data_IF_272286681575
#
_entry.id   IF_272286681575
#
_cell.length_a   1.000
_cell.length_b   1.000
_cell.length_c   1.000
_cell.angle_alpha   90.00
_cell.angle_beta   90.00
_cell.angle_gamma   90.00
#
_symmetry.space_group_name_H-M   'P 1'
#
loop_
_entity.id
_entity.type
_entity.pdbx_description
1 polymer ?
#
# COMPACT_ATOMS: atom_id res chain seq x y z
N UNK A 1 -10.35 -22.97 3.60
CA UNK A 1 -10.70 -21.96 4.21
C UNK A 1 -10.36 -20.50 3.95
N UNK A 2 -9.20 -20.42 3.35
CA UNK A 2 -8.65 -18.97 3.26
C UNK A 2 -9.89 -18.52 2.24
N UNK A 3 -10.36 -19.23 1.74
CA UNK A 3 -11.98 -18.45 0.74
C UNK A 3 -12.70 -17.44 1.90
N UNK A 4 -13.33 -18.05 2.36
CA UNK A 4 -14.22 -17.63 3.94
C UNK A 4 -13.62 -16.05 4.04
N UNK A 5 -12.76 -16.22 4.63
CA UNK A 5 -12.13 -14.86 5.29
C UNK A 5 -12.05 -14.19 3.82
N UNK A 6 -11.28 -14.42 3.53
CA UNK A 6 -11.23 -13.41 1.86
C UNK A 6 -12.69 -12.75 1.35
N UNK A 7 -13.17 -13.70 1.27
CA UNK A 7 -14.26 -13.51 0.58
C UNK A 7 -15.47 -12.65 1.28
N UNK A 8 -15.29 -12.62 2.60
CA UNK A 8 -15.74 -11.45 3.54
C UNK A 8 -15.29 -9.87 3.62
N UNK A 9 -14.12 -10.10 2.74
CA UNK A 9 -13.45 -8.69 2.89
C UNK A 9 -14.20 -7.80 1.52
N UNK A 10 -14.71 -8.99 0.51
CA UNK A 10 -15.42 -8.05 -0.23
C UNK A 10 -16.74 -8.22 -0.77
N UNK A 11 -17.42 -9.39 0.31
CA UNK A 11 -19.06 -9.46 0.38
C UNK A 11 -19.38 -8.32 0.91
N UNK A 12 -19.34 -7.57 2.11
CA UNK A 12 -19.64 -6.50 2.94
C UNK A 12 -19.05 -4.88 2.06
N UNK A 13 -18.22 -5.08 0.78
CA UNK A 13 -18.11 -4.05 0.11
C UNK A 13 -17.98 -3.82 -1.39
N UNK A 14 -19.23 -4.32 -1.72
CA UNK A 14 -19.71 -4.40 -3.13
C UNK A 14 -19.97 -3.42 -3.97
N UNK A 15 -19.11 -2.45 -5.03
CA UNK A 15 -19.18 -1.20 -5.24
C UNK A 15 -17.57 -0.86 -5.80
N UNK A 16 -17.53 0.39 -6.13
CA UNK A 16 -16.01 1.21 -6.85
C UNK A 16 -14.95 1.06 -5.73
N UNK A 17 -14.38 0.48 -5.45
CA UNK A 17 -13.67 -0.09 -3.88
C UNK A 17 -12.24 -0.10 -4.67
N UNK A 18 -11.12 -0.07 -3.40
CA UNK A 18 -9.86 -0.55 -3.97
C UNK A 18 -9.33 -1.48 -2.66
N UNK A 19 -9.02 -2.60 -2.54
CA UNK A 19 -8.55 -3.44 -1.41
C UNK A 19 -7.04 -3.24 -1.43
N UNK A 20 -6.52 -2.85 -0.35
CA UNK A 20 -5.04 -2.82 -0.49
C UNK A 20 -4.71 -4.02 0.66
N UNK A 21 -3.41 -4.87 0.24
CA UNK A 21 -3.38 -6.34 1.16
C UNK A 21 -2.29 -6.02 1.71
N UNK A 22 -1.65 -6.21 2.38
CA UNK A 22 -0.49 -6.93 3.62
C UNK A 22 0.48 -7.34 2.59
N UNK A 23 1.75 -7.42 2.58
CA UNK A 23 2.66 -8.16 2.29
C UNK A 23 2.57 -9.97 2.70
N UNK A 24 2.95 -10.55 1.49
CA UNK A 24 2.71 -11.88 2.05
C UNK A 24 3.64 -12.18 2.63
N UNK A 25 3.36 -12.93 3.85
CA UNK A 25 3.93 -13.65 5.28
C UNK A 25 4.93 -14.75 4.08
N UNK A 26 6.19 -14.92 3.93
CA UNK A 26 7.15 -16.07 3.85
C UNK A 26 6.97 -16.75 4.90
N UNK A 27 5.69 -17.49 5.85
CA UNK A 27 5.63 -18.43 6.72
C UNK A 27 5.16 -19.20 5.94
N UNK A 28 5.56 -20.64 6.38
CA UNK A 28 4.82 -22.02 6.18
C UNK A 28 3.14 -21.83 5.92
N UNK A 29 2.26 -20.76 6.55
CA UNK A 29 1.02 -20.46 6.08
C UNK A 29 0.72 -20.13 4.77
N UNK A 30 -0.62 -20.86 4.54
CA UNK A 30 -1.24 -20.54 2.85
C UNK A 30 -1.08 -19.38 2.53
N UNK A 31 -0.51 -18.27 1.89
CA UNK A 31 -1.18 -17.39 1.36
C UNK A 31 -2.21 -17.31 0.24
N UNK A 32 -3.02 -16.37 -0.04
CA UNK A 32 -3.70 -15.96 -1.05
C UNK A 32 -3.05 -16.26 -2.38
N UNK A 33 -3.51 -17.65 -3.46
CA UNK A 33 -2.80 -17.58 -4.67
C UNK A 33 -3.53 -16.26 -5.30
N UNK A 34 -3.04 -15.55 -6.73
CA UNK A 34 -3.27 -14.91 -7.64
C UNK A 34 -4.84 -15.44 -7.90
N UNK A 35 -4.93 -16.46 -8.24
CA UNK A 35 -6.17 -17.39 -8.92
C UNK A 35 -7.14 -17.00 -7.74
N UNK A 36 -7.07 -17.28 -6.54
CA UNK A 36 -8.33 -16.87 -5.61
C UNK A 36 -8.13 -15.41 -5.55
N UNK A 37 -7.76 -14.94 -5.12
CA UNK A 37 -7.58 -12.97 -5.02
C UNK A 37 -8.40 -12.68 -6.34
N UNK A 38 -7.97 -12.91 -7.70
CA UNK A 38 -8.75 -12.37 -9.01
C UNK A 38 -10.32 -13.10 -9.20
N UNK A 39 -10.59 -14.22 -8.55
CA UNK A 39 -11.46 -14.57 -8.11
C UNK A 39 -12.86 -14.11 -7.47
N UNK A 40 -12.36 -13.55 -6.47
CA UNK A 40 -13.05 -13.06 -5.44
C UNK A 40 -13.22 -11.43 -5.48
N UNK A 41 -12.15 -11.00 -5.98
CA UNK A 41 -12.22 -9.41 -6.08
C UNK A 41 -13.01 -9.04 -7.59
N UNK A 42 -13.10 -10.20 -8.54
CA UNK A 42 -13.83 -10.13 -9.74
C UNK A 42 -15.49 -10.79 -9.37
N UNK A 43 -15.84 -11.31 -8.40
CA UNK A 43 -17.03 -11.54 -7.75
C UNK A 43 -17.49 -10.68 -7.49
N UNK A 44 -16.79 -10.02 -6.90
CA UNK A 44 -17.56 -8.63 -6.04
C UNK A 44 -17.17 -7.30 -6.57
N UNK A 45 -16.87 -7.32 -7.42
CA UNK A 45 -16.43 -6.15 -8.62
C UNK A 45 -15.40 -5.27 -7.52
N UNK A 46 -14.74 -5.66 -6.89
CA UNK A 46 -13.89 -4.64 -6.33
C UNK A 46 -12.61 -4.93 -6.96
N UNK A 47 -12.06 -3.86 -6.84
CA UNK A 47 -10.09 -3.30 -7.34
C UNK A 47 -9.25 -3.61 -6.24
N UNK A 48 -8.17 -4.92 -6.59
CA UNK A 48 -7.05 -5.14 -5.62
C UNK A 48 -5.48 -5.27 -5.79
N UNK A 49 -4.52 -4.36 -4.82
CA UNK A 49 -3.47 -4.28 -4.99
C UNK A 49 -2.73 -5.28 -3.79
N UNK A 50 -2.25 -6.39 -3.89
CA UNK A 50 -1.94 -7.74 -2.97
C UNK A 50 -0.93 -8.48 -3.87
N UNK A 51 -0.39 -8.52 -2.79
CA UNK A 51 1.42 -9.64 -3.35
C UNK A 51 0.70 -11.09 -3.15
N UNK A 52 1.47 -11.84 -3.95
CA UNK A 52 1.02 -13.41 -4.46
C UNK A 52 2.89 -14.08 -4.62
N UNK A 53 2.49 -15.22 -4.11
CA UNK A 53 3.69 -16.37 -4.38
C UNK A 53 4.10 -16.29 -5.76
N UNK A 54 5.14 -16.47 -6.30
CA UNK A 54 5.51 -16.87 -7.91
C UNK A 54 6.03 -18.56 -7.90
N UNK A 55 6.09 -19.05 -8.77
CA UNK A 55 6.49 -20.18 -8.70
C UNK A 55 8.06 -20.61 -8.40
N UNK A 56 8.19 -19.37 -8.21
CA UNK A 56 10.20 -19.13 -7.91
C UNK A 56 10.35 -19.28 -6.50
N UNK A 57 8.68 -19.21 -5.58
CA UNK A 57 8.80 -18.70 -4.54
C UNK A 57 9.23 -17.22 -4.28
N UNK A 58 9.46 -16.70 -4.62
CA UNK A 58 9.59 -14.81 -4.62
C UNK A 58 8.17 -14.50 -4.37
N UNK A 59 7.76 -13.40 -3.93
CA UNK A 59 6.19 -12.81 -3.48
C UNK A 59 6.18 -11.49 -4.50
N UNK A 60 5.51 -11.30 -5.23
CA UNK A 60 5.44 -10.01 -5.98
C UNK A 60 3.98 -9.06 -5.61
N UNK A 61 3.95 -7.84 -5.87
CA UNK A 61 2.79 -7.23 -6.07
C UNK A 61 1.98 -7.02 -7.34
N UNK A 62 0.70 -7.58 -7.60
CA UNK A 62 -0.02 -7.73 -8.39
C UNK A 62 -1.41 -7.06 -8.01
N UNK A 63 -1.89 -6.54 -9.63
CA UNK A 63 -3.23 -5.71 -9.28
C UNK A 63 -4.45 -6.59 -9.89
N UNK A 64 -5.80 -6.07 -9.34
CA UNK A 64 -6.62 -6.82 -10.30
C UNK A 64 -7.51 -5.58 -10.25
N UNK A 65 -8.77 -5.24 -11.96
CA UNK A 65 -9.24 -4.29 -11.64
C UNK A 65 -10.29 -5.43 -11.98
N UNK A 66 -12.02 -5.07 -11.84
CA UNK A 66 -12.97 -5.83 -12.06
C UNK A 66 -13.40 -5.01 -13.45
N UNK A 67 -13.18 -4.08 -14.00
CA UNK A 67 -13.12 -3.82 -15.29
C UNK A 67 -11.96 -4.21 -16.51
N UNK A 68 -10.74 -4.26 -16.08
CA UNK A 68 -9.85 -4.50 -16.79
C UNK A 68 -9.14 -5.97 -16.41
N UNK A 69 -9.53 -6.83 -15.49
CA UNK A 69 -9.28 -7.50 -15.17
C UNK A 69 -7.70 -7.83 -14.60
N UNK A 70 -7.03 -8.76 -14.70
CA UNK A 70 -5.69 -8.83 -13.84
C UNK A 70 -4.82 -7.90 -14.93
N UNK A 71 -4.02 -6.90 -14.02
CA UNK A 71 -2.83 -6.01 -14.64
C UNK A 71 -1.83 -6.62 -14.69
N UNK A 72 -0.68 -6.30 -16.07
CA UNK A 72 0.81 -6.39 -15.92
C UNK A 72 1.61 -5.65 -14.96
N UNK A 73 0.99 -6.02 -13.79
CA UNK A 73 1.78 -5.01 -12.82
C UNK A 73 2.53 -6.29 -12.10
N UNK A 74 4.02 -6.42 -11.64
CA UNK A 74 4.71 -7.33 -11.23
C UNK A 74 5.40 -6.55 -10.44
N UNK A 75 5.37 -6.19 -8.74
CA UNK A 75 6.17 -5.45 -8.33
C UNK A 75 7.14 -6.40 -7.35
N UNK A 76 8.56 -6.19 -7.25
CA UNK A 76 9.09 -6.88 -6.48
C UNK A 76 9.77 -5.64 -5.91
N UNK A 77 9.95 -6.14 -4.17
CA UNK A 77 10.99 -5.37 -3.66
C UNK A 77 12.52 -5.63 -3.74
N UNK A 78 12.98 -4.50 -3.69
CA UNK A 78 14.16 -4.27 -4.20
C UNK A 78 15.30 -4.32 -3.11
N UNK A 79 14.79 -4.11 -2.04
CA UNK A 79 15.87 -4.12 -0.41
C UNK A 79 14.80 -4.50 0.70
N UNK A 80 15.43 -4.92 1.66
CA UNK A 80 15.00 -5.25 2.81
C UNK A 80 15.20 -4.37 4.04
N UNK A 81 16.16 -3.59 4.15
CA UNK A 81 16.85 -3.04 5.37
C UNK A 81 17.52 -2.08 4.94
N UNK A 82 17.70 -1.08 6.18
CA UNK A 82 19.12 0.23 5.92
C UNK A 82 20.23 0.21 5.64
N UNK A 83 20.51 -1.00 5.69
CA UNK A 83 21.66 -1.39 5.87
C UNK A 83 22.10 -1.75 4.10
N UNK A 84 21.49 -2.29 3.59
CA UNK A 84 21.21 -2.41 2.13
C UNK A 84 21.49 -1.00 1.33
N UNK A 85 20.14 -0.14 2.22
CA UNK A 85 19.66 1.37 1.19
C UNK A 85 21.43 1.48 1.45
N UNK A 86 21.50 1.59 2.72
CA UNK A 86 23.30 2.41 3.04
C UNK A 86 23.89 2.13 1.75
N UNK A 87 24.66 0.74 1.92
CA UNK A 87 25.69 0.39 1.09
C UNK A 87 25.38 0.60 -0.62
N UNK A 88 24.37 0.87 -1.11
CA UNK A 88 24.11 1.00 -2.16
C UNK A 88 23.08 2.29 -2.68
N UNK A 89 23.67 3.02 -3.01
CA UNK A 89 23.32 5.24 -3.23
C UNK A 89 22.72 4.75 -4.55
N UNK A 90 22.79 3.91 -5.51
CA UNK A 90 22.72 4.08 -7.01
C UNK A 90 21.25 3.09 -7.29
N UNK A 91 21.25 1.95 -5.95
CA UNK A 91 19.80 1.06 -6.13
C UNK A 91 18.89 2.16 -5.33
N UNK A 92 19.32 3.02 -4.48
CA UNK A 92 18.20 4.24 -3.51
C UNK A 92 17.88 5.24 -5.09
N UNK A 93 18.76 5.05 -5.61
CA UNK A 93 18.42 6.50 -6.74
C UNK A 93 17.87 5.85 -7.80
N UNK A 94 17.52 4.56 -7.73
CA UNK A 94 16.68 4.11 -9.25
C UNK A 94 15.35 4.31 -7.94
N UNK A 95 15.17 3.52 -7.23
CA UNK A 95 14.07 3.31 -6.89
C UNK A 95 13.37 4.56 -6.41
N UNK A 96 13.81 5.86 -6.45
CA UNK A 96 13.53 7.46 -5.97
C UNK A 96 12.99 7.77 -7.58
N UNK A 97 13.82 7.36 -8.87
CA UNK A 97 13.20 7.55 -10.05
C UNK A 97 11.92 6.44 -10.53
N UNK A 98 12.15 5.84 -9.86
CA UNK A 98 10.66 4.99 -9.79
C UNK A 98 9.87 5.25 -9.06
N UNK A 99 9.80 6.00 -8.02
CA UNK A 99 8.77 6.79 -7.32
C UNK A 99 8.14 7.77 -7.77
N UNK A 100 8.99 8.26 -9.45
CA UNK A 100 8.54 9.70 -9.83
C UNK A 100 7.40 9.49 -10.45
N UNK A 101 6.89 10.48 -11.32
CA UNK A 101 5.61 10.53 -12.35
C UNK A 101 5.69 9.34 -12.97
N UNK A 102 4.63 8.65 -13.34
CA UNK A 102 4.34 7.48 -14.45
C UNK A 102 5.74 6.37 -13.80
N UNK A 103 6.26 6.51 -12.83
CA UNK A 103 7.77 5.04 -12.59
C UNK A 103 6.50 3.82 -11.98
N UNK A 104 7.70 3.33 -12.16
CA UNK A 104 7.12 1.84 -12.12
C UNK A 104 6.47 1.53 -11.03
N UNK A 105 7.02 2.30 -10.26
CA UNK A 105 6.46 2.21 -8.58
C UNK A 105 5.13 3.25 -8.32
N UNK A 106 4.43 3.82 -9.04
CA UNK A 106 3.04 3.79 -9.55
C UNK A 106 1.95 3.39 -9.96
N UNK A 107 1.26 2.38 -8.99
CA UNK A 107 0.13 1.37 -10.19
C UNK A 107 -0.91 2.04 -10.05
N UNK A 108 -1.58 1.95 -11.60
CA UNK A 108 -3.08 2.63 -12.18
C UNK A 108 -3.93 1.38 -12.19
N UNK A 109 -4.64 1.87 -10.73
CA UNK A 109 -5.80 0.82 -10.46
C UNK A 109 -7.21 1.12 -10.77
N UNK A 110 -8.36 0.96 -11.07
CA UNK A 110 -9.04 1.87 -11.46
C UNK A 110 -9.12 3.33 -11.45
N UNK A 111 -8.36 3.90 -12.63
CA UNK A 111 -7.93 4.99 -12.82
C UNK A 111 -7.26 5.97 -11.19
N UNK A 112 -6.97 4.98 -10.06
CA UNK A 112 -6.49 5.57 -8.95
C UNK A 112 -4.82 5.44 -9.09
N UNK A 113 -4.07 6.51 -9.22
CA UNK A 113 -2.60 6.67 -9.19
C UNK A 113 -2.38 6.03 -7.80
N UNK A 114 -1.35 5.03 -6.99
CA UNK A 114 -1.56 3.99 -6.06
C UNK A 114 0.35 4.28 -5.92
N UNK A 115 0.85 4.90 -5.43
CA UNK A 115 2.19 4.29 -4.99
C UNK A 115 2.74 3.71 -4.44
N UNK A 116 3.75 2.68 -4.07
CA UNK A 116 3.35 1.17 -3.90
C UNK A 116 5.05 1.67 -2.90
N UNK A 117 5.48 1.37 -2.08
CA UNK A 117 6.76 0.00 -1.34
C UNK A 117 6.35 -0.74 -0.82
N UNK A 118 7.27 -1.98 -1.29
CA UNK A 118 7.27 -2.85 -0.33
C UNK A 118 7.82 -3.46 0.51
N UNK A 119 7.75 -3.83 1.57
CA UNK A 119 7.84 -4.20 3.08
C UNK A 119 9.03 -2.44 3.40
N UNK A 120 10.22 -3.30 3.66
CA UNK A 120 11.12 -2.55 3.88
C UNK A 120 11.81 -1.43 2.78
N UNK A 121 11.53 -1.01 1.58
CA UNK A 121 11.75 -0.03 0.82
C UNK A 121 11.46 0.77 1.42
N UNK A 122 10.50 1.33 2.24
CA UNK A 122 10.25 2.80 2.62
C UNK A 122 11.35 3.02 3.57
N UNK A 123 12.74 2.10 3.95
CA UNK A 123 14.10 2.77 4.20
C UNK A 123 14.61 3.71 3.14
N UNK A 124 14.18 3.56 1.66
CA UNK A 124 15.01 4.74 0.77
C UNK A 124 14.56 6.47 1.44
N UNK A 125 13.86 5.98 2.49
CA UNK A 125 13.65 7.08 3.73
C UNK A 125 14.73 7.25 4.80
N UNK A 126 15.26 8.08 5.37
CA UNK A 126 16.35 8.10 6.59
C UNK A 126 15.43 9.26 7.40
N UNK A 127 15.75 9.29 8.76
CA UNK A 127 15.58 10.50 9.36
C UNK A 127 17.18 11.02 10.21
N UNK A 128 16.91 12.31 10.69
CA UNK A 128 17.86 12.73 10.70
C UNK A 128 17.53 13.20 12.25
N UNK A 129 17.99 12.21 12.98
CA UNK A 129 17.82 12.57 14.72
C UNK A 129 18.40 13.58 15.26
N UNK A 130 19.16 14.23 15.04
CA UNK A 130 19.70 15.43 15.53
C UNK A 130 18.83 16.59 15.03
N UNK A 131 18.11 16.64 14.02
CA UNK A 131 17.08 17.60 13.78
C UNK A 131 15.65 16.98 13.88
N UNK A 132 15.23 16.44 15.44
CA UNK A 132 13.95 16.19 15.44
C UNK A 132 13.27 14.66 14.56
N UNK A 133 14.44 14.66 14.57
CA UNK A 133 13.91 12.91 13.39
C UNK A 133 13.15 13.18 12.07
N UNK A 134 13.59 14.84 11.69
CA UNK A 134 12.82 15.15 9.96
C UNK A 134 13.38 13.94 9.04
N UNK A 135 12.16 13.00 8.41
CA UNK A 135 12.50 12.12 7.69
C UNK A 135 12.95 13.49 6.47
N UNK A 136 14.04 12.39 5.14
CA UNK A 136 14.29 12.56 3.92
C UNK A 136 14.41 11.42 3.38
N UNK A 137 14.89 11.10 1.84
CA UNK A 137 15.14 10.75 0.59
C UNK A 137 16.53 10.71 1.25
N UNK A 138 17.14 9.29 1.31
CA UNK A 138 18.41 8.67 1.90
C UNK A 138 19.56 8.97 0.47
N UNK A 139 20.58 9.86 0.81
CA UNK A 139 21.63 10.12 0.02
C UNK A 139 20.83 11.16 -1.23
N UNK A 140 20.13 12.08 -0.88
CA UNK A 140 19.49 13.18 -1.59
C UNK A 140 18.26 13.80 -0.57
N UNK A 141 18.48 14.68 0.59
CA UNK A 141 17.32 14.91 0.70
C UNK A 141 16.61 15.98 -0.05
N UNK A 142 17.18 16.60 -0.85
CA UNK A 142 16.79 17.60 -1.96
C UNK A 142 15.23 16.62 -2.56
N UNK A 143 15.97 15.36 -3.32
CA UNK A 143 14.67 14.57 -3.77
C UNK A 143 13.81 14.13 -3.21
N UNK A 144 12.52 13.55 -4.02
CA UNK A 144 11.46 13.58 -3.67
C UNK A 144 10.55 12.14 -4.28
N UNK A 145 9.77 11.49 -3.52
CA UNK A 145 9.39 10.37 -3.73
C UNK A 145 7.59 10.82 -3.75
N UNK A 146 6.92 10.12 -4.67
CA UNK A 146 5.93 10.48 -5.58
C UNK A 146 5.18 11.64 -5.79
N UNK A 147 4.98 12.14 -6.92
CA UNK A 147 4.56 13.73 -7.29
C UNK A 147 3.11 13.63 -6.78
N UNK A 148 2.40 15.01 -6.68
CA UNK A 148 1.33 15.26 -6.50
C UNK A 148 0.01 14.90 -6.90
N UNK A 149 0.71 13.99 -8.05
CA UNK A 149 -0.55 13.36 -8.65
C UNK A 149 -0.92 12.19 -8.21
N UNK A 150 0.00 11.60 -6.99
CA UNK A 150 -0.08 9.94 -6.38
C UNK A 150 -1.35 10.54 -5.26
N UNK A 151 -1.85 10.48 -4.89
CA UNK A 151 -3.26 10.99 -4.26
C UNK A 151 -3.04 9.60 -2.51
N UNK A 152 -2.05 8.63 -3.06
CA UNK A 152 -2.17 7.42 -2.40
C UNK A 152 -1.13 6.97 -2.60
N UNK A 153 -0.07 6.92 -0.68
CA UNK A 153 0.92 5.97 -1.12
C UNK A 153 0.65 4.82 0.09
N UNK A 154 1.08 3.59 0.12
CA UNK A 154 0.80 2.63 -0.06
C UNK A 154 2.16 2.09 0.58
N UNK A 155 2.53 1.46 1.76
CA UNK A 155 3.50 0.56 2.55
C UNK A 155 2.94 -0.98 2.47
N UNK A 156 2.62 -2.09 1.87
CA UNK A 156 2.14 -3.44 2.18
C UNK A 156 3.75 -4.31 2.82
N UNK A 157 3.99 -4.49 4.07
CA UNK A 157 4.85 -5.28 4.74
C UNK A 157 4.83 -6.84 4.77
N UNK A 158 6.15 -7.18 5.19
CA UNK A 158 6.10 -8.52 5.42
C UNK A 158 6.85 -9.13 7.45
N UNK A 159 7.06 -8.11 7.51
CA UNK A 159 7.49 -8.18 9.05
C UNK A 159 6.98 -6.67 9.65
N UNK A 160 6.88 -7.14 11.23
CA UNK A 160 6.62 -5.77 12.19
C UNK A 160 7.90 -5.11 12.13
N UNK A 161 7.67 -3.88 11.73
CA UNK A 161 8.21 -2.54 11.74
C UNK A 161 9.40 -2.26 12.64
N UNK A 162 10.52 -2.44 13.25
CA UNK A 162 11.24 -2.50 14.41
C UNK A 162 11.36 -1.19 15.10
N UNK A 163 10.85 -0.60 14.79
CA UNK A 163 10.86 1.79 15.42
C UNK A 163 9.54 2.17 14.49
N UNK A 164 8.85 2.12 15.53
CA UNK A 164 7.97 3.14 14.80
C UNK A 164 7.93 4.63 14.88
N UNK A 165 8.81 5.17 16.12
CA UNK A 165 9.03 6.63 16.22
C UNK A 165 9.85 7.10 14.50
N UNK A 166 10.43 6.03 13.94
CA UNK A 166 11.35 6.74 12.91
C UNK A 166 10.22 6.47 11.79
N UNK A 167 9.30 5.32 11.69
CA UNK A 167 8.77 5.18 10.37
C UNK A 167 7.39 6.22 10.45
N UNK A 168 7.03 6.88 11.99
CA UNK A 168 5.64 7.45 12.22
C UNK A 168 6.06 9.23 11.09
N UNK A 169 7.45 9.53 11.05
CA UNK A 169 7.85 10.92 10.49
C UNK A 169 8.02 10.22 9.21
N UNK A 170 8.39 9.01 8.56
CA UNK A 170 8.38 8.41 7.17
C UNK A 170 7.44 8.68 6.50
N UNK A 171 6.20 8.37 7.24
CA UNK A 171 4.94 8.16 6.92
C UNK A 171 4.30 9.75 6.94
N UNK A 172 4.45 10.57 8.11
CA UNK A 172 4.45 11.43 8.23
C UNK A 172 5.06 12.86 7.08
N UNK A 173 6.01 12.55 6.13
CA UNK A 173 6.51 13.17 4.89
C UNK A 173 5.55 12.37 3.77
N UNK A 174 5.54 11.30 3.47
CA UNK A 174 5.12 10.93 2.53
C UNK A 174 3.60 10.88 3.04
N UNK A 175 2.44 11.73 3.74
CA UNK A 175 1.26 11.74 3.61
C UNK A 175 1.11 13.40 3.22
N UNK A 176 2.49 14.36 3.06
CA UNK A 176 2.29 15.71 2.81
C UNK A 176 1.33 16.22 2.33
N UNK A 177 0.80 17.31 1.62
CA UNK A 177 0.06 17.63 0.40
C UNK A 177 -1.43 17.13 0.29
N UNK A 178 -1.92 16.81 1.50
CA UNK A 178 -3.47 16.31 1.56
C UNK A 178 -3.55 14.74 0.44
N UNK A 179 -2.09 14.03 0.57
CA UNK A 179 -2.17 12.97 0.70
C UNK A 179 -2.19 11.49 1.63
N UNK A 180 -2.82 10.64 1.35
CA UNK A 180 -3.12 9.35 1.90
C UNK A 180 -1.72 8.69 2.02
N UNK A 181 -1.07 8.43 3.11
CA UNK A 181 -0.31 7.04 3.32
C UNK A 181 -0.49 5.94 4.14
N UNK A 182 -0.35 5.04 3.75
CA UNK A 182 -0.61 3.94 4.62
C UNK A 182 0.38 2.52 4.65
N UNK A 183 0.39 2.11 5.97
CA UNK A 183 1.36 0.98 6.48
C UNK A 183 0.20 -0.19 6.69
N UNK A 184 0.41 -1.88 6.00
CA UNK A 184 -0.35 -2.87 6.44
C UNK A 184 0.51 -3.72 6.51
N UNK A 185 0.47 -5.11 7.50
CA UNK A 185 1.20 -5.76 7.51
C UNK A 185 0.38 -6.94 8.30
N UNK A 186 0.87 -8.29 8.41
CA UNK A 186 0.08 -9.15 9.00
C UNK A 186 0.87 -9.79 9.59
N UNK A 187 1.88 -9.42 9.86
CA UNK A 187 3.15 -10.63 10.21
C UNK A 187 3.43 -10.73 12.31
N UNK A 188 2.44 -9.64 13.33
CA UNK A 188 2.79 -10.56 14.09
C UNK A 188 1.45 -10.96 14.83
N UNK A 189 2.12 -12.75 14.96
CA UNK A 189 1.26 -13.34 15.49
C UNK A 189 0.65 -13.53 17.08
N UNK A 190 1.13 -12.39 17.68
CA UNK A 190 0.80 -12.31 18.82
C UNK A 190 -0.64 -11.46 19.12
N UNK A 191 -0.38 -10.24 18.15
CA UNK A 191 -1.56 -9.17 17.22
C UNK A 191 -1.72 -9.06 16.24
N UNK A 192 -2.25 -9.93 15.55
CA UNK A 192 -2.56 -10.08 14.01
C UNK A 192 -3.82 -9.14 13.70
N UNK A 193 -3.69 -8.18 12.99
CA UNK A 193 -4.71 -7.17 12.85
C UNK A 193 -4.47 -5.91 13.84
N UNK A 194 -4.19 -5.96 15.01
CA UNK A 194 -4.16 -5.00 16.32
C UNK A 194 -2.73 -3.99 16.16
N UNK A 195 -2.25 -4.18 15.53
CA UNK A 195 -0.88 -3.38 15.67
C UNK A 195 -0.30 -2.95 13.96
N UNK A 196 -0.94 -3.12 13.14
CA UNK A 196 -0.74 -4.02 12.14
C UNK A 196 -1.24 -3.09 10.60
N UNK A 197 -2.01 -1.95 11.30
CA UNK A 197 -2.72 -1.11 10.08
C UNK A 197 -2.52 0.38 11.13
N UNK A 198 -1.86 1.39 10.20
CA UNK A 198 -1.71 3.03 10.16
C UNK A 198 -1.51 3.65 8.99
N UNK A 199 -2.68 4.70 9.46
CA UNK A 199 -2.60 5.63 8.45
C UNK A 199 -2.59 6.72 8.39
N UNK A 200 -2.07 7.75 7.63
CA UNK A 200 -1.77 9.06 7.75
C UNK A 200 -2.65 10.04 6.52
N UNK A 201 -2.44 11.12 6.96
CA UNK A 201 -3.08 12.24 6.00
C UNK A 201 -2.32 13.72 6.14
N UNK A 202 -2.05 14.73 5.44
CA UNK A 202 -1.21 15.42 5.21
C UNK A 202 -0.76 15.50 6.80
N UNK A 203 0.02 14.96 6.86
CA UNK A 203 1.46 14.91 7.83
C UNK A 203 0.58 14.29 9.20
N UNK A 204 -0.46 14.02 9.42
CA UNK A 204 -1.02 14.00 10.42
C UNK A 204 -1.64 12.20 10.99
N UNK A 205 -0.92 12.10 11.97
CA UNK A 205 -1.70 10.10 11.68
C UNK A 205 -3.04 10.19 12.40
N UNK A 206 -3.99 9.35 11.41
CA UNK A 206 -5.11 9.59 11.34
C UNK A 206 -5.94 8.65 11.84
N UNK A 207 -5.51 7.19 11.77
CA UNK A 207 -5.95 6.18 12.56
C UNK A 207 -4.56 4.93 12.36
N UNK A 208 -5.15 4.26 13.54
CA UNK A 208 -4.32 3.07 14.45
C UNK A 208 -5.13 1.61 14.19
N UNK A 209 -4.82 0.68 13.76
CA UNK A 209 -5.35 -0.66 14.47
C UNK A 209 -6.06 -1.22 15.74
N UNK A 210 -4.85 -0.33 16.89
CA UNK A 210 -5.57 -0.51 18.45
C UNK A 210 -7.06 -0.38 18.24
N UNK A 211 -7.99 -1.30 18.76
CA UNK A 211 -8.89 -1.30 19.31
C UNK A 211 -10.29 0.06 18.99
N UNK A 212 -9.68 1.16 18.22
CA UNK A 212 -10.15 2.01 17.86
C UNK A 212 -11.30 1.54 16.34
N UNK A 213 -12.41 1.82 16.29
CA UNK A 213 -12.84 1.48 14.73
C UNK A 213 -12.11 2.51 13.82
N UNK A 214 -11.32 1.85 12.72
CA UNK A 214 -10.90 2.94 11.58
C UNK A 214 -12.09 3.58 11.38
N UNK A 215 -13.32 4.23 11.83
CA UNK A 215 -14.46 4.88 11.05
C UNK A 215 -14.44 6.35 11.61
N UNK A 216 -13.13 7.09 11.08
CA UNK A 216 -13.20 8.79 10.76
C UNK A 216 -13.66 8.85 9.20
N UNK A 217 -15.05 9.68 9.19
CA UNK A 217 -14.78 10.63 8.61
C UNK A 217 -14.24 11.24 8.26
N UNK A 218 -12.91 11.14 7.57
CA UNK A 218 -12.12 11.69 7.10
C UNK A 218 -12.13 12.60 5.63
N UNK A 219 -11.42 13.87 5.43
CA UNK A 219 -11.55 14.78 4.31
C UNK A 219 -11.15 13.96 3.19
N UNK A 220 -12.00 14.40 2.59
CA UNK A 220 -12.21 13.88 0.80
C UNK A 220 -12.84 12.27 0.25
N UNK A 221 -13.50 11.91 1.60
CA UNK A 221 -14.64 10.76 1.46
C UNK A 221 -13.94 9.24 1.06
N UNK A 222 -12.70 9.06 1.51
CA UNK A 222 -12.37 7.59 1.76
C UNK A 222 -12.02 7.52 2.86
N UNK A 223 -13.27 6.21 3.17
CA UNK A 223 -13.59 5.61 3.51
C UNK A 223 -12.32 3.95 4.18
N UNK A 224 -11.90 3.91 5.13
CA UNK A 224 -10.23 3.15 4.92
C UNK A 224 -11.47 2.16 5.97
N UNK A 225 -11.71 0.68 5.72
CA UNK A 225 -11.95 -0.08 6.41
C UNK A 225 -10.50 -1.17 6.45
N UNK A 226 -10.40 -1.87 8.04
CA UNK A 226 -9.83 -2.63 8.71
C UNK A 226 -10.99 -4.21 8.28
N UNK A 227 -10.85 -4.88 7.68
CA UNK A 227 -11.02 -6.40 7.55
C UNK A 227 -10.35 -7.73 7.82
N UNK A 228 -11.12 -7.95 8.48
CA UNK A 228 -10.47 -9.48 9.03
C UNK A 228 -11.51 -10.27 9.44
N UNK A 229 -11.20 -11.73 9.33
CA UNK A 229 -12.15 -12.72 9.89
C UNK A 229 -11.85 -12.48 11.36
N UNK A 230 -12.98 -12.87 12.12
CA UNK A 230 -13.23 -12.99 13.35
C UNK A 230 -12.56 -14.68 13.89
N UNK A 231 -12.53 -15.30 12.92
CA UNK A 231 -11.70 -16.29 13.25
C UNK A 231 -10.35 -16.65 12.78
N UNK A 232 -9.85 -15.99 11.83
CA UNK A 232 -8.51 -15.22 11.18
C UNK A 232 -8.52 -14.09 11.10
N UNK A 233 -7.87 -13.61 11.95
CA UNK A 233 -7.04 -12.00 12.05
C UNK A 233 -5.76 -12.14 11.10
N UNK A 234 -5.50 -12.85 10.40
CA UNK A 234 -3.79 -13.03 9.78
C UNK A 234 -4.35 -12.64 8.60
N UNK A 235 -5.30 -12.59 7.50
CA UNK A 235 -5.69 -11.66 6.21
C UNK A 235 -6.49 -10.52 6.45
N UNK A 236 -5.62 -9.59 6.22
CA UNK A 236 -5.86 -8.30 6.79
C UNK A 236 -5.60 -6.92 5.09
N UNK A 237 -7.17 -6.88 4.80
CA UNK A 237 -7.24 -5.44 3.55
C UNK A 237 -7.49 -4.16 4.46
N UNK A 238 -7.04 -3.40 3.51
CA UNK A 238 -7.45 -1.82 3.76
C UNK A 238 -8.06 -1.55 2.51
N UNK A 239 -9.42 -1.67 2.74
CA UNK A 239 -10.74 -0.84 1.52
C UNK A 239 -10.76 -0.02 1.56
N UNK A 240 -10.34 0.81 0.94
CA UNK A 240 -10.76 2.37 0.39
C UNK A 240 -11.98 2.39 -0.89
N UNK A 241 -12.89 3.08 0.04
CA UNK A 241 -13.89 4.18 -1.05
C UNK A 241 -13.40 4.89 -1.76
N UNK A 242 -13.68 5.08 -3.07
CA UNK A 242 -13.18 5.85 -3.80
C UNK A 242 -14.76 6.64 -4.34
N UNK A 243 -14.63 8.40 -4.13
CA UNK A 243 -15.79 8.65 -4.28
C UNK A 243 -15.60 8.51 -6.36
N UNK A 244 -16.98 8.28 -6.81
CA UNK A 244 -17.00 8.25 -8.61
C UNK A 244 -16.73 8.84 -9.50
N UNK A 245 -16.58 10.48 -8.31
CA UNK A 245 -15.93 11.29 -9.63
C UNK A 245 -14.54 11.42 -9.49
N UNK A 246 -13.80 10.31 -9.06
CA UNK A 246 -12.28 9.81 -9.65
C UNK A 246 -12.45 9.50 -10.61
N UNK A 247 -13.01 9.17 -11.35
CA UNK A 247 -13.62 7.82 -12.42
C UNK A 247 -14.01 8.10 -13.57
N UNK A 248 -14.23 9.43 -13.79
CA UNK A 248 -14.89 10.47 -15.29
C UNK A 248 -14.30 9.23 -15.99
N UNK A 249 -14.36 8.88 -17.23
CA UNK A 249 -14.05 8.62 -18.42
C UNK A 249 -12.88 9.51 -18.69
N UNK A 250 -13.10 10.92 -18.63
CA UNK A 250 -12.22 12.05 -19.54
C UNK A 250 -11.01 11.71 -18.09
N UNK A 251 -11.22 11.49 -17.10
CA UNK A 251 -9.96 11.24 -16.40
C UNK A 251 -9.02 10.25 -16.59
N UNK A 252 -10.03 9.16 -16.90
CA UNK A 252 -9.25 8.29 -17.66
C UNK A 252 -8.23 8.13 -18.69
N UNK A 253 -8.67 9.10 -19.36
CA UNK A 253 -8.20 9.47 -21.03
C UNK A 253 -7.12 9.67 -20.96
N UNK A 254 -7.12 10.82 -20.32
CA UNK A 254 -5.63 11.75 -19.48
C UNK A 254 -4.84 11.03 -19.14
N UNK A 255 -4.40 9.98 -17.79
CA UNK A 255 -3.89 9.47 -17.24
C UNK A 255 -3.11 8.18 -17.94
N UNK A 256 -4.02 7.69 -18.75
CA UNK A 256 -3.58 6.57 -20.03
C UNK A 256 -2.95 7.09 -20.95
N UNK A 257 -2.89 8.84 -21.36
CA UNK A 257 -2.49 9.46 -22.72
C UNK A 257 -0.73 10.20 -21.88
N UNK A 258 -0.52 10.27 -20.60
CA UNK A 258 0.64 10.97 -19.87
C UNK A 258 -0.10 12.48 -20.10
N UNK A 259 -0.85 13.04 -20.38
CA UNK A 259 -1.18 14.15 -20.77
C UNK A 259 -1.89 15.05 -19.33
N UNK A 260 -1.15 15.14 -18.28
CA UNK A 260 -1.39 15.93 -16.97
C UNK A 260 -0.60 17.19 -16.54
N UNK A 261 -0.74 18.18 -17.30
CA UNK A 261 0.01 19.68 -16.43
C UNK A 261 0.26 19.83 -15.27
#
# INVERSE_FOLDING_TARGET
MLHDAYTRIFENHAGPRIALHAGALFTNEPWPTRAEVDAVARQHRVAALFEASNSDGRGAYRAFSPVAGALPVEIYQRFATSEQANADPAMVAELVKDCGPYGERTVYLDGMPIGLFVCGEINILTNVQTQGNVAHVRHDPTARVFGHNVPIVFNGAHTTMGNWGKLERRFHLLSQGGRWAFHVTNCDNANWGRSTVRAYYDGQRVATSAREAISTSIPAGVHVQRISDASDERYIALVLDIPGVMLTPERRAAVTRGDAS
#
